data_IF_040428544472
#
_entry.id   IF_040428544472
#
_cell.length_a   1.000
_cell.length_b   1.000
_cell.length_c   1.000
_cell.angle_alpha   90.00
_cell.angle_beta   90.00
_cell.angle_gamma   90.00
#
_symmetry.space_group_name_H-M   'P 1'
#
loop_
_entity.id
_entity.type
_entity.pdbx_description
1 polymer ?
#
# COMPACT_ATOMS: atom_id res chain seq x y z
N UNK A 1 -32.62 38.92 -43.15
CA UNK A 1 -33.52 38.03 -44.69
C UNK A 1 -33.86 36.68 -43.67
N UNK A 2 -34.73 36.64 -43.15
CA UNK A 2 -36.34 36.39 -43.79
C UNK A 2 -36.33 34.75 -43.58
N UNK A 3 -37.43 34.45 -42.65
CA UNK A 3 -38.56 33.45 -42.94
C UNK A 3 -37.68 31.98 -43.23
N UNK A 4 -38.68 31.09 -42.35
CA UNK A 4 -39.86 30.81 -42.42
C UNK A 4 -40.04 29.41 -41.20
N UNK A 5 -41.22 29.56 -40.76
CA UNK A 5 -42.08 28.35 -40.23
C UNK A 5 -42.63 27.31 -41.08
N UNK A 6 -42.74 26.62 -40.11
CA UNK A 6 -43.84 25.74 -40.95
C UNK A 6 -44.25 24.55 -39.66
N UNK A 7 -45.67 24.94 -39.55
CA UNK A 7 -47.05 24.29 -38.79
C UNK A 7 -47.67 23.34 -39.47
N UNK A 8 -47.87 22.31 -38.81
CA UNK A 8 -48.55 21.00 -39.53
C UNK A 8 -49.20 20.22 -38.37
N UNK A 9 -50.47 20.98 -37.74
CA UNK A 9 -51.39 20.37 -37.30
C UNK A 9 -52.05 19.13 -38.39
N UNK A 10 -52.34 17.48 -37.80
CA UNK A 10 -53.66 16.61 -38.03
C UNK A 10 -53.37 15.91 -36.94
N UNK A 11 -54.69 15.68 -36.24
CA UNK A 11 -56.35 15.28 -36.18
C UNK A 11 -55.79 13.55 -35.77
N UNK A 12 -56.58 13.38 -34.76
CA UNK A 12 -57.02 12.41 -33.94
C UNK A 12 -57.74 11.38 -34.69
N UNK A 13 -57.23 10.56 -34.38
CA UNK A 13 -58.70 8.70 -34.52
C UNK A 13 -58.12 8.03 -33.04
N UNK A 14 -59.07 7.86 -32.65
CA UNK A 14 -59.67 6.91 -31.72
C UNK A 14 -60.17 5.54 -32.38
N UNK A 15 -59.73 4.30 -31.76
CA UNK A 15 -59.88 3.50 -31.38
C UNK A 15 -59.37 2.48 -30.87
N UNK A 16 -60.55 2.27 -30.24
CA UNK A 16 -60.76 1.28 -28.54
C UNK A 16 -61.15 -0.13 -29.49
N UNK A 17 -60.38 -0.78 -28.87
CA UNK A 17 -59.80 -1.82 -28.74
C UNK A 17 -59.98 -2.80 -27.23
N UNK A 18 -60.74 -3.19 -26.91
CA UNK A 18 -61.20 -4.12 -25.98
C UNK A 18 -60.11 -4.74 -25.24
N UNK A 19 -60.02 -4.96 -24.05
CA UNK A 19 -59.57 -6.03 -22.76
C UNK A 19 -59.82 -7.22 -22.58
N UNK A 20 -58.66 -8.23 -22.34
CA UNK A 20 -58.59 -9.64 -22.42
C UNK A 20 -57.53 -9.27 -21.25
N UNK A 21 -58.70 -9.89 -20.07
CA UNK A 21 -57.44 -10.15 -18.82
C UNK A 21 -56.95 -11.37 -18.97
N UNK A 22 -56.05 -11.99 -18.87
CA UNK A 22 -55.30 -13.10 -18.99
C UNK A 22 -54.65 -12.89 -17.93
N UNK A 23 -54.90 -13.64 -16.79
CA UNK A 23 -54.17 -13.46 -15.57
C UNK A 23 -52.98 -14.35 -15.08
N UNK A 24 -51.83 -13.83 -15.68
CA UNK A 24 -50.19 -14.45 -15.39
C UNK A 24 -49.82 -13.96 -14.63
N UNK A 25 -50.01 -15.35 -13.69
CA UNK A 25 -49.16 -15.31 -12.31
C UNK A 25 -47.76 -15.75 -12.69
N UNK A 26 -47.11 -13.89 -12.70
CA UNK A 26 -45.82 -13.77 -12.80
C UNK A 26 -45.14 -14.34 -11.51
N UNK A 27 -44.75 -15.47 -11.49
CA UNK A 27 -43.20 -15.68 -10.36
C UNK A 27 -41.98 -14.94 -10.54
N UNK A 28 -42.14 -14.01 -9.47
CA UNK A 28 -40.86 -13.33 -9.36
C UNK A 28 -39.46 -14.11 -9.16
N UNK A 29 -38.74 -14.70 -10.12
CA UNK A 29 -37.78 -15.38 -9.99
C UNK A 29 -36.60 -13.84 -9.31
N UNK A 30 -36.46 -14.08 -8.35
CA UNK A 30 -35.23 -13.27 -7.64
C UNK A 30 -34.40 -13.91 -8.05
N UNK A 31 -33.52 -12.97 -8.76
CA UNK A 31 -31.94 -13.30 -9.27
C UNK A 31 -31.47 -13.21 -8.00
N UNK A 32 -30.58 -14.38 -7.78
CA UNK A 32 -29.67 -14.10 -6.57
C UNK A 32 -28.32 -13.85 -7.13
N UNK A 33 -28.67 -12.40 -6.94
CA UNK A 33 -26.68 -11.88 -7.42
C UNK A 33 -25.90 -13.03 -6.81
N UNK A 34 -24.86 -13.52 -7.41
CA UNK A 34 -23.53 -14.58 -6.47
C UNK A 34 -22.86 -13.40 -5.37
N UNK A 35 -22.94 -14.59 -4.64
CA UNK A 35 -22.43 -13.91 -3.14
C UNK A 35 -20.79 -13.64 -3.30
N UNK A 36 -20.56 -12.27 -3.64
CA UNK A 36 -19.52 -11.82 -3.76
C UNK A 36 -18.39 -12.64 -2.47
N UNK A 37 -17.40 -13.46 -2.89
CA UNK A 37 -16.69 -14.71 -1.74
C UNK A 37 -16.06 -13.74 -1.12
N UNK A 38 -16.27 -13.08 0.01
CA UNK A 38 -15.48 -12.60 1.39
C UNK A 38 -14.07 -12.78 0.94
N UNK A 39 -13.29 -11.83 0.18
CA UNK A 39 -11.86 -12.04 0.69
C UNK A 39 -11.22 -12.35 2.04
N UNK A 40 -11.07 -13.40 2.14
CA UNK A 40 -10.35 -13.80 3.54
C UNK A 40 -9.38 -12.81 4.29
N UNK A 41 -9.96 -12.27 5.19
CA UNK A 41 -8.37 -11.69 5.72
C UNK A 41 -7.68 -12.26 6.53
N UNK A 42 -6.82 -11.85 6.14
CA UNK A 42 -5.40 -12.50 7.10
C UNK A 42 -5.47 -11.55 8.15
N UNK A 43 -5.01 -11.68 9.76
CA UNK A 43 -4.59 -10.98 10.59
C UNK A 43 -3.84 -9.58 10.61
N UNK A 44 -2.62 -10.39 9.40
CA UNK A 44 -1.41 -8.94 9.31
C UNK A 44 -1.41 -9.16 7.77
N UNK A 45 -1.13 -8.07 7.41
CA UNK A 45 -0.80 -7.66 6.05
C UNK A 45 0.44 -7.05 5.96
N UNK A 46 1.81 -7.36 5.36
CA UNK A 46 2.60 -6.99 5.42
C UNK A 46 3.46 -6.34 3.70
N UNK A 47 3.20 -5.18 4.29
CA UNK A 47 3.42 -4.28 3.13
C UNK A 47 5.36 -3.81 2.75
N UNK A 48 5.53 -4.81 1.48
CA UNK A 48 7.16 -4.36 1.60
C UNK A 48 7.33 -3.96 0.06
N UNK A 49 8.32 -2.49 0.44
CA UNK A 49 8.34 -1.70 -0.52
C UNK A 49 10.50 -1.86 -0.32
N UNK A 50 10.46 -2.92 -1.96
CA UNK A 50 11.86 -3.36 -1.97
C UNK A 50 13.28 -2.31 -2.25
N UNK A 51 14.47 -2.45 -2.13
CA UNK A 51 15.00 -1.75 -2.65
C UNK A 51 15.54 -1.24 -4.42
N UNK A 52 16.12 -0.43 -4.11
CA UNK A 52 16.31 -0.25 -5.83
C UNK A 52 17.89 -1.55 -6.65
N UNK A 53 16.60 -1.97 -7.96
CA UNK A 53 16.89 -2.91 -8.83
C UNK A 53 16.84 -4.86 -7.80
N UNK A 54 16.27 -3.82 -6.72
CA UNK A 54 16.49 -5.51 -5.93
C UNK A 54 15.34 -6.36 -6.42
N UNK A 55 16.02 -7.71 -6.74
CA UNK A 55 14.77 -8.39 -7.70
C UNK A 55 14.12 -9.41 -6.48
N UNK A 56 13.51 -10.20 -6.81
CA UNK A 56 12.45 -10.71 -6.29
C UNK A 56 11.34 -10.07 -6.20
N UNK A 57 10.39 -11.13 -5.27
CA UNK A 57 8.98 -10.36 -5.22
C UNK A 57 8.95 -9.56 -4.33
N UNK A 58 9.31 -9.51 -2.65
CA UNK A 58 9.33 -8.64 -2.11
C UNK A 58 10.60 -8.09 -1.97
N UNK A 59 11.71 -8.71 -2.39
CA UNK A 59 13.32 -8.54 -2.71
C UNK A 59 13.85 -8.85 -1.58
N UNK A 60 15.32 -10.18 -2.08
CA UNK A 60 15.68 -10.93 -1.40
C UNK A 60 16.77 -10.73 -0.53
N UNK A 61 17.11 -9.26 -0.24
CA UNK A 61 17.72 -8.73 0.20
C UNK A 61 17.19 -8.79 2.33
N UNK A 62 15.80 -8.35 1.66
CA UNK A 62 15.21 -7.83 2.78
C UNK A 62 13.63 -8.09 2.93
N UNK A 63 13.23 -8.16 2.00
CA UNK A 63 11.68 -8.55 2.03
C UNK A 63 11.21 -9.51 2.42
N UNK A 64 12.04 -10.74 1.25
CA UNK A 64 11.45 -12.34 1.51
C UNK A 64 11.86 -12.65 3.05
N UNK A 65 13.46 -12.94 3.25
CA UNK A 65 14.00 -12.93 4.64
C UNK A 65 12.52 -12.22 5.74
N UNK A 66 12.50 -11.23 5.50
CA UNK A 66 11.44 -10.54 6.30
C UNK A 66 10.04 -10.70 7.04
N UNK A 67 9.53 -11.25 5.83
CA UNK A 67 8.39 -11.93 5.43
C UNK A 67 8.46 -13.18 6.17
N UNK A 68 9.32 -14.17 6.22
CA UNK A 68 9.96 -15.81 6.51
C UNK A 68 9.55 -15.35 7.83
N UNK A 69 11.13 -14.22 8.22
CA UNK A 69 10.95 -13.97 10.30
C UNK A 69 9.87 -13.86 10.55
N UNK A 70 8.66 -12.99 10.09
CA UNK A 70 7.39 -12.29 10.62
C UNK A 70 6.50 -13.81 10.77
N UNK A 71 6.30 -14.45 9.84
CA UNK A 71 5.45 -15.61 9.93
C UNK A 71 6.09 -16.43 11.12
N UNK A 72 7.32 -16.92 11.56
CA UNK A 72 8.17 -17.55 12.85
C UNK A 72 7.74 -16.67 13.55
N UNK A 73 7.86 -15.18 14.11
CA UNK A 73 7.18 -14.72 15.07
C UNK A 73 6.34 -14.95 16.19
N UNK A 74 5.24 -14.33 14.72
CA UNK A 74 3.74 -14.40 14.99
C UNK A 74 2.93 -15.86 14.36
N UNK A 75 3.59 -16.90 15.63
CA UNK A 75 2.51 -17.98 15.77
C UNK A 75 1.01 -17.57 15.89
N UNK A 76 0.24 -18.74 14.90
CA UNK A 76 -0.81 -18.48 14.96
C UNK A 76 -2.00 -17.34 14.83
N UNK A 77 -0.96 -16.78 14.15
CA UNK A 77 -1.34 -15.24 13.04
C UNK A 77 -1.15 -15.93 11.59
N UNK A 78 -2.41 -15.31 10.73
CA UNK A 78 -2.28 -15.47 9.71
C UNK A 78 -1.77 -13.65 8.63
N UNK A 79 -0.77 -14.41 7.96
CA UNK A 79 -0.20 -12.98 7.22
C UNK A 79 -0.48 -13.41 5.80
N UNK A 80 -0.66 -12.29 5.28
CA UNK A 80 -0.29 -12.02 3.88
C UNK A 80 0.65 -11.15 3.56
N UNK A 81 1.19 -10.92 2.28
CA UNK A 81 2.40 -9.59 2.02
C UNK A 81 2.09 -9.41 0.86
N UNK A 82 2.47 -8.01 0.52
CA UNK A 82 1.99 -7.02 -0.65
C UNK A 82 3.31 -6.53 -0.81
N UNK A 83 3.50 -7.10 -2.18
CA UNK A 83 4.81 -5.74 -2.99
C UNK A 83 4.36 -4.77 -3.22
N UNK A 84 4.95 -3.22 -2.86
CA UNK A 84 4.61 -2.27 -3.38
C UNK A 84 5.22 -2.28 -4.99
N UNK A 85 3.74 -1.93 -5.53
CA UNK A 85 4.29 -2.00 -7.39
C UNK A 85 4.70 -0.82 -7.56
N UNK A 86 6.05 -0.55 -7.71
CA UNK A 86 6.77 0.67 -8.09
C UNK A 86 7.89 -0.11 -9.61
N UNK A 87 8.51 1.69 -9.99
CA UNK A 87 10.08 0.57 -10.67
C UNK A 87 11.17 0.37 -9.89
N UNK A 88 11.39 0.67 -8.53
CA UNK A 88 12.83 0.44 -7.50
C UNK A 88 13.32 0.59 -8.72
N UNK A 89 13.75 1.90 -9.18
CA UNK A 89 14.93 2.50 -10.09
C UNK A 89 15.57 3.75 -9.82
N UNK A 90 16.38 4.22 -11.08
CA UNK A 90 16.89 5.37 -10.35
C UNK A 90 16.21 6.99 -11.12
N UNK A 91 14.97 6.05 -11.58
CA UNK A 91 14.42 7.59 -11.71
C UNK A 91 13.67 8.54 -10.98
N UNK A 92 14.21 9.54 -10.04
CA UNK A 92 13.84 10.58 -9.45
C UNK A 92 13.07 11.78 -10.13
N UNK A 93 12.28 11.66 -9.21
CA UNK A 93 11.65 11.59 -8.16
C UNK A 93 10.52 10.45 -8.17
N UNK A 94 10.27 9.92 -9.83
CA UNK A 94 9.57 9.14 -10.11
C UNK A 94 9.33 7.62 -9.78
N UNK A 95 9.98 6.92 -9.59
CA UNK A 95 10.00 5.83 -8.97
C UNK A 95 9.82 5.82 -7.25
N UNK A 96 10.37 6.52 -6.64
CA UNK A 96 9.69 6.83 -4.96
C UNK A 96 8.18 7.40 -4.89
N UNK A 97 7.81 8.29 -5.90
CA UNK A 97 6.52 8.31 -5.89
C UNK A 97 5.62 7.69 -5.99
N UNK A 98 5.87 6.96 -7.26
CA UNK A 98 5.28 6.15 -7.75
C UNK A 98 4.97 4.86 -6.48
N UNK A 99 5.62 4.13 -6.52
CA UNK A 99 5.52 3.69 -4.81
C UNK A 99 5.14 4.23 -3.87
N UNK A 100 5.07 5.36 -3.25
CA UNK A 100 4.27 6.25 -2.29
C UNK A 100 2.95 6.07 -2.40
N UNK A 101 2.29 6.54 -4.01
CA UNK A 101 0.94 6.30 -4.34
C UNK A 101 0.44 4.77 -4.02
N UNK A 102 1.11 4.03 -4.43
CA UNK A 102 1.02 2.44 -4.59
C UNK A 102 0.71 1.96 -3.08
N UNK A 103 1.65 2.04 -2.18
CA UNK A 103 1.53 1.64 -0.53
C UNK A 103 0.10 2.19 -0.49
N UNK A 104 0.25 3.75 -0.31
CA UNK A 104 -1.24 4.09 0.57
C UNK A 104 -2.31 3.99 -0.11
N UNK A 105 -2.82 4.16 -1.63
CA UNK A 105 -3.67 3.42 -1.77
C UNK A 105 -4.20 1.51 -1.69
N UNK A 106 -2.76 0.45 -1.73
CA UNK A 106 -3.15 -0.84 -0.84
C UNK A 106 -3.62 -0.57 0.25
N UNK A 107 -2.69 0.35 1.43
CA UNK A 107 -3.37 0.57 3.13
C UNK A 107 -4.47 0.71 2.89
N UNK A 108 -4.97 1.63 2.21
CA UNK A 108 -6.03 2.48 2.41
C UNK A 108 -7.45 1.58 1.83
N UNK A 109 -7.08 1.01 0.61
CA UNK A 109 -8.20 -0.09 0.10
C UNK A 109 -8.45 -1.47 0.99
N UNK A 110 -7.01 -1.90 1.36
CA UNK A 110 -7.55 -3.33 1.99
C UNK A 110 -8.15 -3.22 3.71
N UNK A 111 -7.38 -2.09 4.24
CA UNK A 111 -7.95 -1.49 5.31
C UNK A 111 -9.73 -1.67 5.03
N UNK A 112 -10.15 -1.43 4.23
CA UNK A 112 -11.58 -0.69 3.74
C UNK A 112 -12.44 -2.60 3.40
N UNK A 113 -11.62 -2.88 2.89
CA UNK A 113 -12.00 -4.32 2.94
C UNK A 113 -11.83 -5.23 3.71
N UNK A 114 -10.76 -5.00 4.81
CA UNK A 114 -10.37 -5.90 6.26
C UNK A 114 -10.39 -5.10 7.12
N UNK A 115 -11.89 -4.66 7.78
CA UNK A 115 -11.75 -3.59 9.12
C UNK A 115 -10.77 -4.49 10.63
N UNK A 116 -10.65 -5.42 10.64
CA UNK A 116 -9.79 -5.93 11.55
C UNK A 116 -8.19 -5.97 11.42
N UNK A 117 -7.59 -6.04 10.16
CA UNK A 117 -6.57 -6.43 9.78
C UNK A 117 -5.71 -4.98 10.45
N UNK A 118 -4.43 -6.08 10.45
CA UNK A 118 -3.48 -4.60 11.13
C UNK A 118 -2.11 -4.64 9.79
N UNK A 119 -1.10 -3.96 9.65
CA UNK A 119 -0.56 -3.61 8.88
C UNK A 119 0.81 -3.85 9.11
N UNK A 120 1.66 -4.43 8.71
CA UNK A 120 3.32 -3.74 9.17
C UNK A 120 4.20 -3.59 7.96
N UNK A 121 4.48 -2.03 7.95
CA UNK A 121 5.78 -1.45 6.65
C UNK A 121 7.14 -2.16 6.79
N UNK A 122 7.34 -2.55 5.75
CA UNK A 122 8.85 -2.47 5.46
C UNK A 122 9.67 -1.68 4.25
N UNK A 123 10.45 -0.95 4.90
CA UNK A 123 11.14 -0.32 3.65
C UNK A 123 12.38 -0.44 3.69
N UNK A 124 12.96 -1.01 2.65
CA UNK A 124 14.85 -1.11 2.62
C UNK A 124 15.12 -0.18 0.95
N UNK A 125 16.06 0.62 1.65
CA UNK A 125 17.12 1.53 0.43
C UNK A 125 15.93 2.86 -0.18
N UNK A 126 15.50 2.51 -0.79
CA UNK A 126 15.04 3.54 -1.76
C UNK A 126 13.39 3.36 -1.43
N UNK A 127 13.11 1.39 -0.97
CA UNK A 127 11.78 1.21 -0.05
C UNK A 127 11.40 1.76 0.92
N UNK A 128 12.63 2.04 1.71
CA UNK A 128 12.41 3.50 2.76
C UNK A 128 11.75 4.51 2.78
N UNK A 129 12.65 5.04 1.88
CA UNK A 129 11.88 6.76 1.00
C UNK A 129 10.39 6.58 0.74
N UNK A 130 10.22 5.29 0.73
CA UNK A 130 8.62 4.79 -0.21
C UNK A 130 7.77 5.08 1.59
N UNK A 131 7.73 4.66 2.14
CA UNK A 131 7.66 3.90 3.59
C UNK A 131 7.23 5.47 4.23
N UNK A 132 8.34 6.08 4.30
CA UNK A 132 8.60 7.22 4.79
C UNK A 132 7.86 8.54 4.48
N UNK A 133 7.83 8.46 3.45
CA UNK A 133 6.47 9.58 2.31
C UNK A 133 5.01 8.71 2.72
N UNK A 134 4.98 7.97 3.28
CA UNK A 134 3.56 7.56 3.13
C UNK A 134 2.95 6.95 4.25
N UNK A 135 4.04 7.82 5.37
CA UNK A 135 3.56 8.09 7.04
C UNK A 135 3.80 9.37 7.37
N UNK A 136 3.85 10.52 6.17
CA UNK A 136 4.25 11.83 6.12
C UNK A 136 5.56 12.34 6.67
N UNK A 137 6.67 11.70 6.40
CA UNK A 137 7.85 11.64 6.71
C UNK A 137 8.97 11.78 5.08
N UNK A 138 8.92 13.63 5.17
CA UNK A 138 9.67 13.91 3.69
C UNK A 138 10.55 13.43 3.57
N UNK A 139 11.25 12.19 2.13
CA UNK A 139 12.03 11.61 1.97
C UNK A 139 12.78 12.88 0.31
N UNK A 140 12.35 14.06 0.39
CA UNK A 140 13.14 15.20 -0.65
C UNK A 140 14.07 15.47 0.17
N UNK A 141 15.28 15.38 -0.85
CA UNK A 141 16.62 15.51 -0.75
C UNK A 141 17.57 14.82 -0.28
N UNK A 142 16.80 13.67 -0.28
CA UNK A 142 17.74 12.14 0.45
C UNK A 142 17.98 11.35 -0.47
N UNK A 143 19.08 10.43 -0.82
CA UNK A 143 19.56 9.66 -2.10
C UNK A 143 17.99 8.71 -2.04
N UNK A 144 18.01 8.85 -3.85
CA UNK A 144 16.83 8.18 -4.27
C UNK A 144 15.49 8.66 -3.79
N UNK A 145 15.21 10.16 -3.19
CA UNK A 145 13.92 10.06 -2.85
C UNK A 145 13.52 11.19 -3.55
N UNK A 146 12.37 11.61 -2.84
CA UNK A 146 11.10 12.40 -3.42
C UNK A 146 9.99 13.12 -2.13
N UNK A 147 9.58 14.09 -2.59
CA UNK A 147 8.33 14.69 -2.12
C UNK A 147 7.20 13.90 -2.31
N UNK A 148 6.48 13.84 -0.97
CA UNK A 148 5.21 13.74 -0.51
C UNK A 148 4.18 13.15 -1.68
N UNK A 149 3.55 12.40 -2.23
CA UNK A 149 2.36 12.40 -2.80
C UNK A 149 1.50 11.72 -2.65
N UNK A 150 1.25 11.02 -1.25
CA UNK A 150 0.64 10.41 -1.33
C UNK A 150 0.61 10.50 0.58
N UNK A 151 -0.66 10.34 1.16
CA UNK A 151 -0.16 9.92 2.69
C UNK A 151 -1.31 9.06 3.43
N UNK A 152 -0.73 7.75 4.04
CA UNK A 152 -1.62 6.93 5.25
C UNK A 152 -2.54 8.26 5.80
N UNK A 153 -4.20 7.72 5.33
CA UNK A 153 -4.84 8.56 6.45
C UNK A 153 -4.60 8.20 7.84
N UNK A 154 -4.82 9.85 8.47
CA UNK A 154 -4.79 9.58 9.88
C UNK A 154 -5.75 8.35 11.04
N UNK A 155 -6.76 8.04 10.24
CA UNK A 155 -7.85 7.02 10.83
C UNK A 155 -7.12 5.69 10.79
N UNK A 156 -6.34 5.54 9.85
CA UNK A 156 -5.79 4.38 9.99
C UNK A 156 -4.25 4.17 10.55
N UNK A 157 -3.80 5.21 11.18
CA UNK A 157 -2.59 5.16 12.29
C UNK A 157 -2.63 3.80 13.18
N UNK A 158 -3.54 3.66 14.03
CA UNK A 158 -3.84 3.17 14.52
C UNK A 158 -3.74 1.63 14.58
N UNK A 159 -3.74 1.27 13.23
CA UNK A 159 -3.96 0.47 12.36
C UNK A 159 -2.38 -0.11 11.59
N UNK A 160 -1.32 0.73 11.73
CA UNK A 160 -0.01 0.50 11.54
C UNK A 160 0.80 -0.26 12.86
N UNK A 161 0.88 -1.31 12.97
CA UNK A 161 1.16 -1.99 13.70
C UNK A 161 2.92 -1.84 13.82
N UNK A 162 3.59 -2.00 12.68
CA UNK A 162 4.91 -1.44 12.92
C UNK A 162 5.47 -1.14 11.54
N UNK A 163 7.03 -0.49 11.79
CA UNK A 163 7.51 0.01 10.28
C UNK A 163 9.17 -0.57 10.90
N UNK A 164 8.93 -0.97 9.39
CA UNK A 164 10.92 -1.82 9.53
C UNK A 164 11.79 -1.44 8.97
N UNK A 165 12.48 -0.25 8.86
CA UNK A 165 13.20 0.46 8.14
C UNK A 165 14.74 -0.47 7.90
N UNK A 166 15.34 -0.54 6.39
CA UNK A 166 16.35 -1.08 6.53
C UNK A 166 17.25 0.04 5.15
N UNK A 167 18.76 -0.02 6.14
CA UNK A 167 19.49 1.35 5.19
C UNK A 167 18.66 2.40 4.92
N UNK A 168 17.84 3.52 5.58
CA UNK A 168 16.55 4.37 5.39
C UNK A 168 18.06 5.46 5.11
N UNK A 169 17.76 5.87 3.61
CA UNK A 169 18.16 7.47 3.41
C UNK A 169 18.31 8.47 4.11
N UNK A 170 16.99 8.92 4.83
CA UNK A 170 16.78 10.13 5.20
C UNK A 170 17.58 10.37 6.57
N UNK A 171 18.22 9.03 7.07
CA UNK A 171 19.33 9.36 8.38
C UNK A 171 20.72 9.98 7.88
N UNK A 172 20.85 9.79 6.25
CA UNK A 172 21.99 10.49 5.97
C UNK A 172 22.28 11.78 6.24
N UNK A 173 20.73 12.08 6.23
CA UNK A 173 20.21 14.09 6.22
C UNK A 173 20.00 14.61 7.89
N UNK A 174 19.95 13.45 9.05
CA UNK A 174 20.00 13.55 9.87
C UNK A 174 18.68 13.74 10.31
N UNK A 175 17.73 12.90 9.96
CA UNK A 175 16.30 13.11 9.91
C UNK A 175 15.79 11.27 10.55
N UNK A 176 14.84 11.38 11.00
CA UNK A 176 14.11 10.14 11.54
C UNK A 176 12.84 10.07 11.65
N UNK A 177 12.25 9.06 11.61
CA UNK A 177 11.20 8.48 12.15
C UNK A 177 10.08 9.31 13.34
N UNK A 178 9.75 10.55 13.60
CA UNK A 178 8.84 11.33 14.34
C UNK A 178 7.71 11.19 14.72
N UNK A 179 7.18 11.68 16.20
CA UNK A 179 5.85 11.51 16.34
C UNK A 179 5.22 10.40 16.33
N UNK A 180 3.80 10.52 16.15
CA UNK A 180 2.80 9.02 15.91
C UNK A 180 3.58 7.69 15.92
N UNK A 181 4.28 7.59 15.02
CA UNK A 181 5.29 6.27 14.24
C UNK A 181 6.61 5.75 14.74
N UNK A 182 6.61 7.12 15.94
CA UNK A 182 8.63 6.68 16.53
C UNK A 182 8.14 5.72 17.20
N UNK A 183 7.38 5.24 18.12
CA UNK A 183 7.59 4.23 19.17
C UNK A 183 7.26 3.10 18.52
N UNK A 184 6.66 2.90 17.16
CA UNK A 184 6.46 1.51 16.50
C UNK A 184 7.56 1.14 15.19
N UNK A 185 8.58 1.98 15.34
CA UNK A 185 9.66 2.21 14.24
C UNK A 185 10.79 1.70 14.78
N UNK A 186 11.50 0.89 13.91
CA UNK A 186 12.68 -0.11 14.56
C UNK A 186 13.28 0.49 13.17
N UNK A 187 14.21 0.95 13.14
CA UNK A 187 15.28 1.13 11.76
C UNK A 187 16.83 1.35 11.86
N UNK A 188 17.03 -0.04 11.08
CA UNK A 188 18.28 -0.82 10.87
C UNK A 188 19.55 0.30 10.15
N UNK A 189 20.31 0.70 10.60
CA UNK A 189 21.47 1.76 9.89
C UNK A 189 22.85 0.75 9.67
N UNK A 190 23.08 -0.32 9.16
CA UNK A 190 24.30 -1.00 9.20
C UNK A 190 25.54 -0.15 9.40
N UNK A 191 26.53 -0.08 10.25
CA UNK A 191 27.69 0.73 10.36
C UNK A 191 28.63 0.84 8.91
N UNK A 192 28.71 2.15 8.74
CA UNK A 192 29.24 2.55 7.36
C UNK A 192 28.57 2.22 5.88
N UNK A 193 27.60 2.17 5.94
CA UNK A 193 26.51 2.10 5.13
C UNK A 193 26.31 3.73 4.17
N UNK A 194 26.86 3.62 3.31
CA UNK A 194 26.85 5.17 2.74
C UNK A 194 25.39 5.27 2.22
N UNK A 195 24.29 4.73 2.62
CA UNK A 195 23.16 5.13 2.05
C UNK A 195 22.32 5.60 3.44
N UNK A 196 22.75 5.28 4.58
CA UNK A 196 21.57 5.54 6.17
C UNK A 196 22.85 6.36 6.77
N UNK A 197 24.39 6.35 6.75
CA UNK A 197 25.54 7.15 7.41
C UNK A 197 25.99 8.40 6.69
N UNK A 198 26.11 9.14 7.08
CA UNK A 198 26.59 10.26 6.19
C UNK A 198 28.32 9.98 6.51
N UNK A 199 28.95 10.05 5.42
CA UNK A 199 30.56 9.71 4.72
C UNK A 199 30.54 8.09 4.85
N UNK A 200 29.69 7.50 5.24
CA UNK A 200 29.99 5.61 4.76
C UNK A 200 30.58 5.16 3.76
N UNK A 201 31.53 4.33 3.39
CA UNK A 201 31.85 4.01 2.47
C UNK A 201 32.27 2.42 2.18
N UNK A 202 30.97 1.92 3.24
CA UNK A 202 31.08 0.49 2.66
C UNK A 202 29.79 -0.36 2.26
N UNK A 203 29.94 -0.33 0.63
CA UNK A 203 28.33 -0.65 0.06
C UNK A 203 27.85 -1.98 0.23
N UNK A 204 29.21 -2.88 0.51
CA UNK A 204 28.71 -4.19 1.43
C UNK A 204 27.71 -4.71 2.92
N UNK A 205 27.69 -3.37 3.52
CA UNK A 205 27.46 -2.99 4.40
C UNK A 205 25.73 -2.92 4.69
N UNK A 206 25.34 -1.77 3.46
CA UNK A 206 24.01 -1.56 2.60
C UNK A 206 23.53 -3.22 2.13
N UNK A 207 24.42 -4.17 2.06
CA UNK A 207 23.28 -5.45 1.54
C UNK A 207 23.51 -5.88 2.99
N UNK A 208 23.60 -5.98 4.14
CA UNK A 208 23.80 -7.11 5.19
C UNK A 208 22.70 -7.66 5.86
N UNK A 209 21.38 -6.28 5.83
CA UNK A 209 20.32 -6.28 6.47
C UNK A 209 19.36 -7.19 6.28
N UNK A 210 20.14 -8.91 5.87
CA UNK A 210 19.21 -10.18 6.17
C UNK A 210 19.05 -10.51 7.94
N UNK A 211 20.27 -10.14 7.90
CA UNK A 211 20.96 -10.27 9.26
C UNK A 211 19.95 -9.65 10.54
N UNK A 212 19.65 -8.62 10.57
CA UNK A 212 18.99 -7.83 11.25
C UNK A 212 17.43 -8.40 11.14
N UNK A 213 16.41 -9.06 10.55
CA UNK A 213 14.94 -9.76 10.17
C UNK A 213 14.63 -10.25 11.26
N UNK A 214 15.17 -11.20 11.86
CA UNK A 214 14.75 -11.70 13.46
C UNK A 214 14.90 -10.97 14.47
N UNK A 215 15.57 -9.63 14.47
CA UNK A 215 15.46 -8.84 15.32
C UNK A 215 14.33 -7.84 15.02
N UNK A 216 14.20 -7.44 13.92
CA UNK A 216 13.14 -6.79 13.29
C UNK A 216 11.41 -7.54 13.55
N UNK A 217 11.35 -8.64 13.38
CA UNK A 217 10.26 -9.18 13.07
C UNK A 217 10.31 -9.83 14.92
N UNK A 218 10.87 -9.70 16.09
CA UNK A 218 10.80 -9.56 17.36
C UNK A 218 10.37 -8.54 17.92
N UNK A 219 10.58 -7.59 17.45
CA UNK A 219 10.23 -6.04 17.38
C UNK A 219 8.63 -6.00 16.74
N UNK A 220 8.58 -6.41 15.73
CA UNK A 220 6.92 -6.43 15.17
C UNK A 220 6.11 -7.11 16.01
N UNK A 221 6.28 -8.32 16.43
CA UNK A 221 5.40 -9.06 17.24
C UNK A 221 5.19 -9.06 18.26
N UNK A 222 5.84 -7.89 19.18
CA UNK A 222 5.20 -7.15 20.19
C UNK A 222 4.44 -5.89 20.18
N UNK A 223 3.85 -5.87 19.17
CA UNK A 223 2.59 -4.23 18.11
C UNK A 223 1.79 -5.24 17.55
N UNK A 224 1.58 -6.56 17.27
CA UNK A 224 0.36 -7.09 16.81
C UNK A 224 -0.51 -7.50 17.89
#
# INVERSE_FOLDING_TARGET
MIFSSYQGRRLLRALAVSTVLIGGIGGATAAMAPAASAATCSDVDVVVARGTFEPGTLGIIVGDPQFSALQSALPGKTLSSYPVNYPADLGEPTSVQTGNRDLVNHVTTQAAACPSQRFILVGYSQGANVVDNSIGISSDGALVGGAIVATIPTSLTSRIAAILQFGNPIRAQGKSITGTFQARTDDFCADQDPVCQANGNNVLAHLSYGGNTAAAATFAAARV
#
